data_IF_624389982990
#
_entry.id   IF_624389982990
#
_cell.length_a   1.000
_cell.length_b   1.000
_cell.length_c   1.000
_cell.angle_alpha   90.00
_cell.angle_beta   90.00
_cell.angle_gamma   90.00
#
_symmetry.space_group_name_H-M   'P 1'
#
loop_
_entity.id
_entity.type
_entity.pdbx_description
1 polymer ?
#
# COMPACT_ATOMS: atom_id res chain seq x y z
N UNK A 1 -13.07 5.83 18.18
CA UNK A 1 -11.75 6.64 17.77
C UNK A 1 -11.48 5.54 16.57
N UNK A 2 -11.11 6.06 15.36
CA UNK A 2 -10.63 5.38 14.14
C UNK A 2 -9.57 5.67 13.69
N UNK A 3 -8.30 4.51 14.26
CA UNK A 3 -6.76 5.36 13.15
C UNK A 3 -6.61 4.69 12.21
N UNK A 4 -7.22 3.87 11.47
CA UNK A 4 -6.90 3.29 10.16
C UNK A 4 -8.45 3.10 9.58
N UNK A 5 -8.30 3.26 8.16
CA UNK A 5 -9.56 2.59 7.13
C UNK A 5 -9.52 0.92 7.34
N UNK A 6 -8.77 0.21 7.07
CA UNK A 6 -8.30 -0.76 6.32
C UNK A 6 -8.93 -2.04 7.45
N UNK A 7 -9.55 -2.14 8.77
CA UNK A 7 -9.97 -3.08 9.30
C UNK A 7 -11.48 -2.86 8.53
N UNK A 8 -12.16 -2.16 8.20
CA UNK A 8 -13.05 -1.96 8.02
C UNK A 8 -13.28 -2.12 6.85
N UNK A 9 -12.32 -1.87 5.77
CA UNK A 9 -12.87 -1.89 4.39
C UNK A 9 -12.25 -4.08 4.20
N UNK A 10 -11.26 -4.54 4.84
CA UNK A 10 -11.40 -5.87 5.25
C UNK A 10 -12.63 -6.28 5.72
N UNK A 11 -13.69 -6.10 6.54
CA UNK A 11 -14.87 -6.74 6.81
C UNK A 11 -16.05 -5.79 5.66
N UNK A 12 -15.87 -5.13 5.22
CA UNK A 12 -16.56 -5.06 3.99
C UNK A 12 -16.75 -6.24 2.91
N UNK A 13 -15.38 -6.48 2.70
CA UNK A 13 -14.79 -7.33 1.37
C UNK A 13 -15.31 -8.99 2.39
N UNK A 14 -15.24 -9.52 3.59
CA UNK A 14 -15.56 -10.43 4.10
C UNK A 14 -17.12 -10.66 4.23
N UNK A 15 -17.94 -9.26 4.05
CA UNK A 15 -19.28 -9.82 3.90
C UNK A 15 -20.49 -10.54 3.01
N UNK A 16 -19.56 -10.88 2.13
CA UNK A 16 -20.35 -11.77 1.41
C UNK A 16 -18.85 -12.35 0.22
N UNK A 17 -19.25 -13.99 0.05
CA UNK A 17 -18.39 -14.71 -0.56
C UNK A 17 -18.10 -14.00 -1.94
N UNK A 18 -16.62 -14.10 -2.81
CA UNK A 18 -16.29 -13.25 -3.40
C UNK A 18 -15.55 -14.90 -4.29
N UNK A 19 -15.54 -14.56 -5.65
CA UNK A 19 -14.91 -14.99 -6.37
C UNK A 19 -14.06 -14.87 -7.54
N UNK A 20 -12.87 -15.47 -8.15
CA UNK A 20 -12.09 -14.47 -9.50
C UNK A 20 -12.93 -13.54 -9.85
N UNK A 21 -13.79 -13.65 -10.38
CA UNK A 21 -15.17 -12.38 -11.04
C UNK A 21 -15.29 -11.50 -10.44
N UNK A 22 -15.14 -11.25 -9.02
CA UNK A 22 -15.37 -10.46 -8.39
C UNK A 22 -14.23 -9.84 -8.23
N UNK A 23 -12.90 -9.70 -8.57
CA UNK A 23 -11.41 -9.45 -8.38
C UNK A 23 -11.09 -8.62 -9.84
N UNK A 24 -10.53 -7.62 -9.82
CA UNK A 24 -10.00 -6.73 -8.27
C UNK A 24 -10.50 -5.66 -7.64
N UNK A 25 -11.26 -6.43 -6.39
CA UNK A 25 -12.44 -5.62 -5.84
C UNK A 25 -11.86 -4.25 -5.10
N UNK A 26 -12.38 -3.13 -5.44
CA UNK A 26 -11.67 -2.00 -5.19
C UNK A 26 -12.98 -1.15 -3.84
N UNK A 27 -12.24 -0.55 -3.11
CA UNK A 27 -12.73 0.16 -2.09
C UNK A 27 -12.11 1.48 -1.66
N UNK A 28 -13.01 2.66 -1.79
CA UNK A 28 -12.27 3.77 -1.48
C UNK A 28 -13.16 4.43 -0.45
N UNK A 29 -12.60 5.37 0.34
CA UNK A 29 -13.40 6.46 1.40
C UNK A 29 -12.43 7.55 1.30
N UNK A 30 -13.36 8.26 1.79
CA UNK A 30 -12.57 9.86 2.52
C UNK A 30 -12.66 9.54 4.04
N UNK A 31 -11.93 8.40 4.50
CA UNK A 31 -12.02 8.27 5.78
C UNK A 31 -11.68 8.97 6.74
N UNK A 32 -12.53 9.47 7.88
CA UNK A 32 -12.07 10.24 8.85
C UNK A 32 -10.89 9.62 9.98
N UNK A 33 -9.87 9.98 10.32
CA UNK A 33 -8.84 9.10 11.13
C UNK A 33 -8.35 10.07 12.39
N UNK A 34 -8.01 9.49 13.21
CA UNK A 34 -7.25 9.52 14.49
C UNK A 34 -6.38 9.29 14.79
N UNK A 35 -5.16 9.34 15.22
CA UNK A 35 -4.13 9.34 15.79
C UNK A 35 -3.51 9.96 16.91
N UNK A 36 -3.16 9.25 17.92
CA UNK A 36 -2.47 9.80 19.35
C UNK A 36 -0.68 10.11 18.53
N UNK A 37 -0.62 11.41 18.22
CA UNK A 37 0.91 11.79 17.42
C UNK A 37 1.70 12.06 18.76
N UNK A 38 2.42 11.97 19.25
CA UNK A 38 3.18 12.65 20.19
C UNK A 38 3.38 14.00 20.20
N UNK A 39 2.87 14.86 20.92
CA UNK A 39 3.21 16.73 20.69
C UNK A 39 4.54 17.13 20.08
N UNK A 40 6.09 16.43 20.04
CA UNK A 40 6.86 16.77 19.49
C UNK A 40 7.14 16.29 18.12
N UNK A 41 6.12 15.15 18.11
CA UNK A 41 5.78 15.14 15.90
C UNK A 41 4.88 15.74 15.09
N UNK A 42 4.06 16.68 15.69
CA UNK A 42 3.64 17.37 15.20
C UNK A 42 3.95 18.62 14.54
N UNK A 43 3.40 18.34 13.15
CA UNK A 43 4.25 19.43 12.44
C UNK A 43 3.08 20.38 11.11
N UNK A 44 2.78 21.12 11.63
CA UNK A 44 1.69 22.09 10.53
C UNK A 44 0.82 21.37 10.06
N UNK A 45 0.51 21.09 9.14
CA UNK A 45 -0.92 20.31 8.10
C UNK A 45 -0.14 18.69 8.10
N UNK A 46 0.76 18.68 7.98
CA UNK A 46 2.19 17.33 7.85
C UNK A 46 1.91 16.30 8.19
N UNK A 47 1.75 16.49 9.93
CA UNK A 47 1.49 15.69 10.63
C UNK A 47 0.56 16.20 11.65
N UNK A 48 -0.54 15.36 12.17
CA UNK A 48 -1.68 16.18 12.53
C UNK A 48 -2.16 15.07 13.11
N UNK A 49 -3.24 14.96 14.41
CA UNK A 49 -4.25 14.03 15.20
C UNK A 49 -5.24 13.44 14.53
N UNK A 50 -5.71 14.45 13.52
CA UNK A 50 -7.46 13.88 12.91
C UNK A 50 -6.82 14.40 11.71
N UNK A 51 -7.17 13.91 10.64
CA UNK A 51 -6.81 13.84 9.26
C UNK A 51 -8.30 13.00 8.57
N UNK A 52 -8.48 13.63 7.20
CA UNK A 52 -9.46 13.03 6.14
C UNK A 52 -8.14 12.19 5.41
N UNK A 53 -8.32 11.13 4.96
CA UNK A 53 -7.61 10.40 4.20
C UNK A 53 -8.28 9.56 3.41
N UNK A 54 -7.57 10.18 1.91
CA UNK A 54 -8.12 9.53 0.71
C UNK A 54 -7.31 8.08 0.57
N UNK A 55 -7.99 7.59 1.40
CA UNK A 55 -7.66 5.86 1.33
C UNK A 55 -8.40 4.88 0.48
N UNK A 56 -7.74 4.11 0.03
CA UNK A 56 -8.42 2.71 -1.21
C UNK A 56 -7.74 1.49 -0.82
N UNK A 57 -7.80 0.28 -0.69
CA UNK A 57 -8.11 -1.08 -0.72
C UNK A 57 -7.89 -1.72 -1.67
N UNK A 58 -7.50 -2.16 -2.78
CA UNK A 58 -7.66 -2.91 -3.72
C UNK A 58 -7.19 -4.42 -3.58
N UNK A 59 -8.09 -5.43 -3.54
CA UNK A 59 -8.09 -6.80 -3.41
C UNK A 59 -8.15 -7.12 -4.82
N UNK A 60 -6.41 -8.22 -4.84
CA UNK A 60 -6.37 -8.78 -6.23
C UNK A 60 -6.32 -9.94 -6.31
N UNK A 61 -6.40 -10.84 -7.37
CA UNK A 61 -5.53 -12.31 -7.41
C UNK A 61 -4.02 -11.96 -7.96
N UNK A 62 -3.07 -12.54 -7.49
CA UNK A 62 -1.46 -12.32 -7.97
C UNK A 62 -1.30 -12.35 -9.78
N UNK A 63 -2.66 -12.57 -10.97
CA UNK A 63 -2.39 -12.51 -11.70
C UNK A 63 -2.86 -10.97 -12.44
N UNK A 64 -3.85 -10.55 -11.36
CA UNK A 64 -4.10 -8.85 -11.78
C UNK A 64 -3.16 -8.03 -10.71
N UNK A 65 -2.03 -8.42 -10.11
CA UNK A 65 -1.44 -7.54 -9.34
C UNK A 65 -0.30 -6.51 -10.23
N UNK A 66 -0.16 -7.01 -11.39
CA UNK A 66 1.22 -5.85 -11.82
C UNK A 66 -0.01 -4.72 -12.53
N UNK A 67 -1.02 -4.75 -12.39
CA UNK A 67 -1.71 -3.98 -13.74
C UNK A 67 -2.87 -3.18 -12.50
N UNK A 68 -3.15 -3.24 -11.16
CA UNK A 68 -3.55 -2.60 -10.69
C UNK A 68 -2.11 -2.05 -9.70
N UNK A 69 -1.17 -2.38 -9.30
CA UNK A 69 -0.01 -1.69 -9.10
C UNK A 69 0.14 -0.54 -9.76
N UNK A 70 0.50 -0.73 -10.66
CA UNK A 70 0.83 0.54 -11.80
C UNK A 70 -0.15 1.41 -12.04
N UNK A 71 -1.49 0.90 -11.95
CA UNK A 71 -2.71 1.57 -12.14
C UNK A 71 -2.65 2.80 -11.17
N UNK A 72 -2.38 2.81 -9.67
CA UNK A 72 -1.59 3.30 -8.91
C UNK A 72 -1.02 4.32 -9.19
N UNK A 73 0.05 3.73 -9.30
CA UNK A 73 1.40 4.74 -9.61
C UNK A 73 1.16 5.83 -10.96
N UNK A 74 0.71 5.11 -11.80
CA UNK A 74 0.21 6.01 -12.85
C UNK A 74 -0.72 7.21 -12.63
N UNK A 75 -1.73 7.49 -11.57
CA UNK A 75 -2.54 8.17 -10.81
C UNK A 75 -1.92 8.71 -9.77
N UNK A 76 -0.88 8.74 -9.57
CA UNK A 76 0.17 9.95 -8.48
C UNK A 76 0.76 10.68 -9.83
N UNK A 77 1.69 9.65 -10.80
CA UNK A 77 1.90 10.99 -12.08
C UNK A 77 0.79 11.48 -12.72
N UNK A 78 -0.34 11.12 -12.92
CA UNK A 78 -1.43 12.18 -13.23
C UNK A 78 -1.23 13.36 -12.18
N UNK A 79 -1.88 12.90 -10.68
CA UNK A 79 -1.63 13.76 -10.00
C UNK A 79 -0.51 15.29 -9.56
N UNK A 80 0.48 14.56 -9.68
CA UNK A 80 1.77 15.59 -9.47
C UNK A 80 1.69 16.06 -11.21
N UNK A 81 1.13 15.79 -11.98
CA UNK A 81 1.31 16.72 -13.24
C UNK A 81 0.03 17.87 -13.49
N UNK A 82 -1.06 17.19 -12.62
CA UNK A 82 -2.37 18.45 -12.39
C UNK A 82 -1.84 19.38 -11.29
N UNK A 83 -1.42 18.73 -10.06
CA UNK A 83 -0.74 19.56 -9.28
C UNK A 83 0.62 20.59 -9.42
N UNK A 84 1.12 20.42 -10.68
CA UNK A 84 2.64 20.67 -10.89
C UNK A 84 3.78 20.27 -10.15
N UNK A 85 3.33 19.18 -9.26
CA UNK A 85 4.86 18.52 -8.09
C UNK A 85 5.65 17.95 -9.30
N UNK A 86 6.77 18.68 -9.72
CA UNK A 86 7.88 18.58 -10.63
C UNK A 86 9.03 17.32 -9.84
N UNK A 87 9.16 17.80 -8.99
CA UNK A 87 10.25 17.01 -8.29
C UNK A 87 9.59 16.29 -7.12
N UNK A 88 10.05 15.36 -7.45
CA UNK A 88 9.70 13.41 -6.36
C UNK A 88 10.29 12.62 -6.49
N UNK A 89 11.05 11.60 -5.31
CA UNK A 89 11.33 10.36 -5.83
C UNK A 89 10.64 8.97 -5.34
N UNK A 90 10.43 8.31 -5.99
CA UNK A 90 9.77 6.82 -5.26
C UNK A 90 10.41 6.20 -4.96
N UNK A 91 10.46 5.41 -3.81
CA UNK A 91 11.43 4.80 -3.02
C UNK A 91 10.54 3.65 -2.70
N UNK A 92 11.17 2.51 -3.23
CA UNK A 92 11.01 1.09 -3.30
C UNK A 92 11.06 0.38 -1.67
N UNK A 93 10.25 0.80 -0.69
CA UNK A 93 10.61 0.02 0.65
C UNK A 93 10.64 -1.16 0.93
N UNK A 94 11.88 -1.82 1.25
CA UNK A 94 12.44 -3.32 1.34
C UNK A 94 12.23 -3.69 2.74
N UNK A 95 11.87 -5.01 3.06
CA UNK A 95 12.27 -5.58 4.31
C UNK A 95 13.68 -5.64 5.08
N UNK A 96 14.12 -5.64 6.00
CA UNK A 96 15.38 -5.96 6.53
C UNK A 96 15.53 -7.50 7.01
N UNK A 97 15.84 -9.00 6.59
CA UNK A 97 15.94 -10.13 6.86
C UNK A 97 16.24 -10.22 7.71
N UNK A 98 17.11 -9.22 8.41
CA UNK A 98 17.19 -9.63 9.97
C UNK A 98 16.78 -9.47 11.28
N UNK A 99 15.09 -8.83 10.62
CA UNK A 99 14.29 -8.03 11.38
C UNK A 99 12.90 -9.18 11.16
N UNK A 100 12.83 -9.96 10.26
CA UNK A 100 11.87 -11.04 10.47
C UNK A 100 11.65 -11.91 11.57
N UNK A 101 10.33 -12.17 11.93
CA UNK A 101 9.57 -12.58 12.88
C UNK A 101 9.60 -11.61 14.42
N UNK A 102 10.36 -10.28 14.04
CA UNK A 102 9.84 -8.88 14.89
C UNK A 102 9.74 -7.70 14.36
N UNK A 103 10.39 -6.75 12.96
CA UNK A 103 9.69 -5.98 12.56
C UNK A 103 8.51 -6.27 11.50
N UNK A 104 8.76 -7.47 11.30
CA UNK A 104 8.21 -8.35 10.03
C UNK A 104 7.74 -9.28 9.98
N UNK A 105 6.99 -9.98 9.05
CA UNK A 105 6.20 -11.00 9.33
C UNK A 105 7.13 -12.12 8.84
N UNK A 106 6.93 -12.74 9.92
CA UNK A 106 8.06 -14.17 9.51
C UNK A 106 7.73 -14.96 8.08
N UNK A 107 7.43 -14.49 6.77
CA UNK A 107 7.45 -15.16 5.89
C UNK A 107 8.32 -14.57 4.60
N UNK A 108 9.42 -15.12 4.29
CA UNK A 108 10.43 -15.08 4.20
C UNK A 108 10.44 -15.19 2.60
N UNK A 109 9.74 -16.46 2.45
CA UNK A 109 9.61 -16.75 0.76
C UNK A 109 8.67 -15.56 0.08
N UNK A 110 7.37 -15.00 1.18
CA UNK A 110 6.25 -14.05 0.44
C UNK A 110 7.21 -13.04 0.43
N UNK A 111 8.12 -11.93 1.39
CA UNK A 111 8.74 -11.16 0.89
C UNK A 111 9.75 -10.88 -0.50
N UNK A 112 10.46 -12.48 -0.48
CA UNK A 112 11.15 -12.43 -1.41
C UNK A 112 10.25 -12.33 -3.34
N UNK A 113 8.90 -13.05 -2.67
CA UNK A 113 8.26 -13.37 -4.30
C UNK A 113 7.66 -12.01 -4.18
N UNK A 114 6.93 -10.78 -3.40
CA UNK A 114 6.06 -9.58 -3.52
C UNK A 114 7.12 -8.68 -3.73
N UNK A 115 8.49 -8.63 -3.24
CA UNK A 115 9.36 -7.98 -3.46
C UNK A 115 10.00 -7.75 -5.20
N UNK A 116 9.89 -9.09 -5.19
CA UNK A 116 10.31 -9.60 -6.85
C UNK A 116 9.23 -8.56 -8.05
N UNK A 117 8.12 -9.37 -7.47
CA UNK A 117 6.43 -8.79 -8.12
C UNK A 117 6.98 -7.40 -8.22
N UNK A 118 7.19 -6.56 -7.44
CA UNK A 118 7.13 -4.92 -7.13
C UNK A 118 8.40 -4.77 -8.37
N UNK A 119 9.38 -4.97 -8.18
CA UNK A 119 10.05 -4.75 -9.22
C UNK A 119 10.26 -4.91 -10.74
N UNK A 120 9.46 -6.38 -10.84
CA UNK A 120 8.99 -6.76 -12.36
C UNK A 120 7.82 -5.54 -12.62
N UNK A 121 6.82 -5.13 -11.76
CA UNK A 121 5.75 -4.34 -11.90
C UNK A 121 6.28 -2.93 -12.72
N UNK A 122 7.40 -2.14 -11.61
CA UNK A 122 7.60 -0.71 -11.81
C UNK A 122 8.55 -0.33 -12.85
N UNK A 123 9.49 -2.06 -13.17
CA UNK A 123 10.34 -2.05 -14.82
C UNK A 123 9.47 -2.32 -15.74
N UNK A 124 8.48 -2.87 -15.60
CA UNK A 124 7.26 -2.76 -16.78
C UNK A 124 6.84 -1.47 -17.40
N UNK A 125 6.66 -0.89 -15.79
CA UNK A 125 5.60 0.72 -16.03
C UNK A 125 6.92 1.61 -16.57
N UNK A 126 8.09 1.50 -16.40
CA UNK A 126 8.93 2.36 -16.91
C UNK A 126 9.11 3.39 -15.58
N UNK A 127 8.78 2.68 -14.71
CA UNK A 127 8.91 3.70 -13.64
C UNK A 127 10.10 3.72 -12.52
N UNK A 128 11.00 4.78 -13.02
CA UNK A 128 11.95 5.17 -11.89
C UNK A 128 11.97 5.12 -10.55
N UNK A 129 12.45 4.82 -9.66
CA UNK A 129 12.82 4.35 -7.95
C UNK A 129 14.23 4.11 -7.83
N UNK A 130 14.14 4.22 -6.11
CA UNK A 130 14.95 3.79 -5.99
C UNK A 130 15.25 2.86 -4.46
N UNK A 131 15.79 1.73 -4.09
CA UNK A 131 15.41 0.60 -3.07
C UNK A 131 15.83 0.91 -1.85
N UNK A 132 15.38 1.16 -0.54
CA UNK A 132 15.65 1.65 0.65
C UNK A 132 15.71 0.06 1.86
N UNK A 133 16.05 -0.61 1.77
CA UNK A 133 16.49 -1.26 3.11
C UNK A 133 16.10 -1.09 4.21
N UNK A 134 15.04 -2.40 5.24
CA UNK A 134 14.58 -1.83 6.45
C UNK A 134 13.35 -0.69 6.68
N UNK A 135 12.80 -0.05 5.52
CA UNK A 135 11.77 0.72 5.55
C UNK A 135 10.19 0.35 5.08
N UNK A 136 10.26 -0.70 4.78
CA UNK A 136 8.82 -1.43 4.41
C UNK A 136 8.04 -1.28 5.53
N UNK A 137 6.73 -1.67 5.43
CA UNK A 137 5.32 -1.83 6.15
C UNK A 137 5.96 -3.44 6.77
N UNK A 138 5.42 -3.73 7.91
CA UNK A 138 5.25 -5.06 8.52
C UNK A 138 4.69 -5.75 7.79
N UNK A 139 3.90 -5.85 6.89
CA UNK A 139 2.96 -6.68 6.29
C UNK A 139 2.97 -6.94 4.83
N UNK A 140 4.42 -6.05 4.52
CA UNK A 140 4.94 -6.34 2.96
C UNK A 140 5.58 -4.82 1.96
N UNK A 141 6.48 -4.95 1.04
CA UNK A 141 6.68 -3.64 0.65
C UNK A 141 6.37 -2.71 0.15
N UNK A 142 6.63 -1.18 -0.17
CA UNK A 142 5.87 -0.28 -0.33
C UNK A 142 6.38 0.73 -1.28
N UNK A 143 5.86 1.47 -2.11
CA UNK A 143 6.10 2.36 -2.81
C UNK A 143 5.95 3.50 -1.86
N UNK A 144 6.76 4.34 -1.11
CA UNK A 144 6.38 6.27 -0.84
C UNK A 144 7.14 7.33 -2.30
N UNK A 145 6.43 8.23 -2.02
CA UNK A 145 6.77 9.24 -3.14
C UNK A 145 7.08 10.20 -2.31
N UNK A 146 8.41 10.59 -1.74
CA UNK A 146 9.18 11.68 -1.57
C UNK A 146 9.36 12.97 -2.37
N UNK A 147 8.55 14.32 -1.33
CA UNK A 147 8.41 15.78 -2.49
C UNK A 147 9.28 16.37 -1.22
N UNK A 148 9.67 17.53 -1.55
CA UNK A 148 10.39 18.54 -0.61
C UNK A 148 9.15 19.66 -0.70
N UNK A 149 9.40 20.21 0.49
CA UNK A 149 8.63 21.48 0.31
C UNK A 149 9.62 22.76 0.22
N UNK A 150 9.06 24.14 0.35
CA UNK A 150 9.68 25.15 -0.10
C UNK A 150 10.92 25.21 0.84
N UNK A 151 10.78 24.99 1.61
CA UNK A 151 12.05 25.21 2.76
C UNK A 151 12.88 23.91 2.65
N UNK A 152 12.85 23.05 1.66
CA UNK A 152 13.86 21.74 1.42
C UNK A 152 13.27 20.42 2.16
N UNK A 153 12.63 20.29 3.21
CA UNK A 153 11.96 19.62 4.25
C UNK A 153 11.60 18.54 3.44
N UNK A 154 11.78 17.23 3.72
CA UNK A 154 11.25 16.07 2.70
C UNK A 154 10.29 15.47 3.59
N UNK A 155 9.09 14.97 2.47
CA UNK A 155 8.27 14.25 3.50
C UNK A 155 8.23 13.59 2.48
N UNK A 156 6.81 12.59 2.90
CA UNK A 156 6.26 11.47 2.19
C UNK A 156 4.93 12.03 1.76
N UNK A 157 4.69 12.20 0.32
CA UNK A 157 3.02 12.62 0.24
C UNK A 157 2.05 11.61 -0.53
N UNK A 158 2.42 10.34 -0.56
CA UNK A 158 1.83 9.47 -1.26
C UNK A 158 2.22 7.58 -0.99
N UNK A 159 1.40 7.03 -0.89
CA UNK A 159 1.90 5.70 -0.65
C UNK A 159 1.05 4.51 -1.71
N UNK A 160 1.85 3.55 -2.26
CA UNK A 160 1.45 2.10 -2.25
C UNK A 160 2.12 1.43 -1.89
N UNK A 161 1.45 0.77 -1.22
CA UNK A 161 1.75 -0.75 0.03
C UNK A 161 1.41 -2.08 -0.86
N UNK A 162 1.98 -2.97 -0.63
CA UNK A 162 1.36 -4.09 -1.15
C UNK A 162 1.33 -5.14 0.10
N UNK A 163 0.36 -5.87 0.56
CA UNK A 163 0.16 -6.48 1.84
C UNK A 163 -0.42 -7.95 1.55
N UNK A 164 0.47 -8.89 2.16
CA UNK A 164 0.50 -10.52 1.45
C UNK A 164 -0.15 -10.99 3.16
N UNK A 165 0.12 -10.62 4.42
CA UNK A 165 -0.04 -10.63 5.48
C UNK A 165 -1.14 -10.33 6.02
N UNK A 166 -2.10 -9.30 6.27
CA UNK A 166 -3.48 -8.97 6.54
C UNK A 166 -4.91 -9.68 6.17
N UNK A 167 -4.82 -10.37 5.26
CA UNK A 167 -5.88 -10.40 4.16
C UNK A 167 -5.79 -11.99 4.60
N UNK A 168 -5.12 -12.72 4.90
CA UNK A 168 -4.54 -14.38 5.58
C UNK A 168 -5.00 -14.17 7.23
N UNK A 169 -4.61 -12.76 7.69
CA UNK A 169 -4.87 -13.08 9.20
C UNK A 169 -6.37 -12.54 9.45
N UNK A 170 -7.58 -11.72 8.72
CA UNK A 170 -8.53 -11.74 8.68
C UNK A 170 -9.38 -13.31 8.07
N UNK A 171 -8.78 -14.15 7.62
CA UNK A 171 -9.54 -15.46 6.87
C UNK A 171 -10.00 -14.91 5.42
N UNK A 172 -9.37 -13.42 4.74
CA UNK A 172 -10.61 -13.12 3.43
C UNK A 172 -9.78 -14.11 2.55
N UNK A 173 -11.09 -15.03 1.70
CA UNK A 173 -10.73 -15.32 0.58
C UNK A 173 -11.79 -15.32 -0.90
N UNK A 174 -11.26 -15.93 -1.53
CA UNK A 174 -12.23 -15.90 -2.97
C UNK A 174 -11.82 -17.56 -3.84
N UNK A 175 -12.87 -17.98 -4.49
CA UNK A 175 -12.51 -18.90 -5.10
C UNK A 175 -11.75 -18.36 -6.32
N UNK A 176 -11.43 -19.19 -6.75
CA UNK A 176 -10.83 -19.22 -8.37
C UNK A 176 -10.89 -20.08 -9.26
N UNK A 177 -10.81 -20.04 -10.34
CA UNK A 177 -11.00 -20.38 -11.48
C UNK A 177 -11.52 -22.30 -11.48
N UNK A 178 -10.67 -23.03 -10.45
CA UNK A 178 -10.39 -24.29 -10.72
C UNK A 178 -11.27 -24.31 -9.28
N UNK A 179 -11.92 -23.79 -8.88
CA UNK A 179 -13.12 -24.03 -7.13
C UNK A 179 -12.09 -24.23 -6.05
N UNK A 180 -11.02 -23.43 -6.15
CA UNK A 180 -10.20 -23.35 -4.55
C UNK A 180 -9.92 -22.41 -3.83
N UNK A 181 -9.83 -22.47 -2.71
CA UNK A 181 -9.99 -21.19 -2.14
C UNK A 181 -8.61 -20.57 -2.16
N UNK A 182 -8.33 -19.13 -2.25
CA UNK A 182 -7.53 -18.46 -2.66
C UNK A 182 -7.06 -17.47 -1.29
N UNK A 183 -5.87 -16.84 -1.06
CA UNK A 183 -6.16 -15.48 -0.35
C UNK A 183 -5.73 -14.17 -0.87
N UNK A 184 -6.40 -13.51 -1.23
CA UNK A 184 -6.04 -12.56 -2.38
C UNK A 184 -5.00 -11.23 -1.80
N UNK A 185 -4.10 -10.65 -2.47
CA UNK A 185 -3.35 -9.60 -1.98
C UNK A 185 -3.99 -8.16 -2.17
N UNK A 186 -3.71 -7.71 -0.96
CA UNK A 186 -4.09 -6.63 -0.83
C UNK A 186 -3.41 -5.42 -1.53
N UNK A 187 -3.79 -4.18 -1.69
CA UNK A 187 -2.91 -3.13 -2.02
C UNK A 187 -3.86 -1.69 -1.55
N UNK A 188 -2.73 -0.85 -0.64
CA UNK A 188 -3.13 -0.04 0.25
C UNK A 188 -2.68 1.13 -0.36
N UNK A 189 -3.56 1.96 -0.68
CA UNK A 189 -3.04 3.25 -1.67
C UNK A 189 -3.63 4.90 -0.94
N UNK A 190 -3.01 5.32 -0.56
CA UNK A 190 -3.19 7.04 0.30
C UNK A 190 -2.23 7.83 -0.39
N UNK A 191 -3.20 8.87 -1.78
CA UNK A 191 -2.37 9.95 -1.78
C UNK A 191 -2.23 11.13 -1.10
#
# INVERSE_FOLDING_TARGET
IKPMNCPHHHKIYDASPKSYRDLPFRIAEYGTCYRYEKSGQLFGLMRVRSMQMNDAHIYCSNEDFDSEFLDVCNMYLEYFKIFGIEKYEMRLSLHDPADLGKKYVDEPKLWLETEDAVRKALSKGGINYVEIPGEAAFYGPKIDVQVWSAIGKEFTLATNQVDFAIPKRFNLTYTDQNGSEETPLCIHRAP
#
